data_IF_467057933016
#
_entry.id   IF_467057933016
#
_cell.length_a   1.000
_cell.length_b   1.000
_cell.length_c   1.000
_cell.angle_alpha   90.00
_cell.angle_beta   90.00
_cell.angle_gamma   90.00
#
_symmetry.space_group_name_H-M   'P 1'
#
loop_
_entity.id
_entity.type
_entity.pdbx_description
1 polymer ?
#
# COMPACT_ATOMS: atom_id res chain seq x y z
N UNK A 1 -5.29 14.41 -27.79
CA UNK A 1 -6.72 14.64 -27.28
C UNK A 1 -7.09 13.28 -26.87
N UNK A 2 -7.04 11.83 -27.23
CA UNK A 2 -7.67 10.86 -26.59
C UNK A 2 -6.88 10.05 -24.91
N UNK A 3 -5.58 10.82 -25.37
CA UNK A 3 -4.67 10.09 -24.06
C UNK A 3 -5.40 11.23 -22.82
N UNK A 4 -5.55 12.07 -23.20
CA UNK A 4 -5.90 13.70 -22.08
C UNK A 4 -4.68 14.45 -22.07
N UNK A 5 -3.63 13.84 -22.90
CA UNK A 5 -2.45 15.42 -23.31
C UNK A 5 -2.56 16.29 -24.25
N UNK A 6 -2.23 16.98 -24.24
CA UNK A 6 -1.83 18.12 -25.19
C UNK A 6 -3.45 18.99 -25.89
N UNK A 7 -4.68 18.51 -25.21
CA UNK A 7 -5.62 18.77 -25.79
C UNK A 7 -6.06 20.32 -25.24
N UNK A 8 -5.68 20.73 -24.59
CA UNK A 8 -5.98 21.84 -24.29
C UNK A 8 -5.26 23.37 -25.93
N UNK A 9 -3.50 22.67 -26.27
CA UNK A 9 -3.30 23.16 -27.10
C UNK A 9 -4.19 23.15 -28.31
N UNK A 10 -4.25 21.67 -28.55
CA UNK A 10 -4.78 20.99 -29.80
C UNK A 10 -6.76 22.32 -30.19
N UNK A 11 -7.10 22.16 -28.54
CA UNK A 11 -8.53 22.83 -28.49
C UNK A 11 -8.37 24.65 -29.03
N UNK A 12 -7.38 25.13 -28.26
CA UNK A 12 -7.12 26.37 -28.57
C UNK A 12 -6.81 26.60 -30.12
N UNK A 13 -5.80 26.17 -30.62
CA UNK A 13 -5.78 26.20 -32.17
C UNK A 13 -6.75 26.06 -33.00
N UNK A 14 -7.56 25.27 -32.88
CA UNK A 14 -8.92 25.33 -33.31
C UNK A 14 -10.14 26.08 -32.95
N UNK A 15 -9.62 26.91 -31.86
CA UNK A 15 -11.16 27.54 -31.92
C UNK A 15 -10.41 29.35 -32.46
N UNK A 16 -8.74 29.25 -32.51
CA UNK A 16 -8.40 30.30 -33.15
C UNK A 16 -8.17 29.98 -34.78
N UNK A 17 -8.82 28.87 -35.35
CA UNK A 17 -8.24 28.57 -36.93
C UNK A 17 -9.71 29.54 -37.45
N UNK A 18 -8.85 29.90 -38.55
CA UNK A 18 -9.80 31.14 -39.97
C UNK A 18 -9.69 30.32 -41.27
N UNK A 19 -9.66 31.28 -41.61
CA UNK A 19 -10.13 30.01 -43.64
C UNK A 19 -8.94 29.60 -43.98
N UNK A 20 -8.52 29.14 -45.07
CA UNK A 20 -7.35 28.49 -45.86
C UNK A 20 -6.87 29.77 -46.09
N UNK A 21 -5.12 29.14 -45.46
CA UNK A 21 -4.18 29.93 -46.37
C UNK A 21 -4.17 32.04 -45.52
N UNK A 22 -4.68 31.54 -43.71
CA UNK A 22 -5.24 32.64 -42.93
C UNK A 22 -4.42 31.90 -41.49
N UNK A 23 -3.75 33.25 -41.27
CA UNK A 23 -2.66 32.94 -40.01
C UNK A 23 -4.27 33.07 -38.86
N UNK A 24 -4.13 32.25 -37.47
CA UNK A 24 -5.24 32.20 -36.86
C UNK A 24 -5.36 33.76 -35.89
N UNK A 25 -6.55 33.56 -35.66
CA UNK A 25 -7.30 34.98 -35.03
C UNK A 25 -7.73 34.26 -33.52
N UNK A 26 -7.03 35.16 -32.35
CA UNK A 26 -7.45 34.76 -31.45
C UNK A 26 -9.53 34.71 -30.75
N UNK A 27 -9.88 33.78 -30.73
CA UNK A 27 -11.54 33.49 -30.08
C UNK A 27 -12.07 33.42 -31.18
N UNK A 28 -11.84 33.23 -32.38
CA UNK A 28 -12.45 33.18 -33.85
C UNK A 28 -13.65 32.47 -33.85
N UNK A 29 -13.85 31.45 -33.38
CA UNK A 29 -14.65 30.42 -33.46
C UNK A 29 -14.76 29.16 -32.16
N UNK A 30 -15.20 30.37 -31.00
CA UNK A 30 -15.64 29.96 -29.62
C UNK A 30 -16.47 28.46 -29.93
N UNK A 31 -17.56 28.48 -31.16
CA UNK A 31 -18.77 27.03 -31.25
C UNK A 31 -17.95 25.93 -31.30
N UNK A 32 -16.30 26.01 -31.86
CA UNK A 32 -15.68 24.82 -32.12
C UNK A 32 -15.31 23.67 -30.51
N UNK A 33 -15.30 24.66 -29.32
CA UNK A 33 -15.47 24.41 -28.09
C UNK A 33 -16.43 22.90 -27.47
N UNK A 34 -17.72 23.39 -28.13
CA UNK A 34 -18.95 22.36 -27.92
C UNK A 34 -18.57 20.53 -28.32
N UNK A 35 -17.88 21.12 -29.55
CA UNK A 35 -17.59 19.99 -29.70
C UNK A 35 -16.07 18.83 -29.33
N UNK A 36 -15.19 19.56 -28.72
CA UNK A 36 -14.17 19.22 -27.92
C UNK A 36 -14.72 18.74 -26.36
N UNK A 37 -15.72 19.65 -26.05
CA UNK A 37 -16.43 19.13 -24.65
C UNK A 37 -17.50 17.89 -24.26
N UNK A 38 -17.94 17.82 -26.08
CA UNK A 38 -18.49 17.02 -26.04
C UNK A 38 -18.56 15.44 -26.59
N UNK A 39 -17.19 15.51 -27.27
CA UNK A 39 -16.34 14.26 -27.26
C UNK A 39 -15.44 13.93 -25.92
N UNK A 40 -14.75 14.94 -25.60
CA UNK A 40 -14.24 14.11 -23.97
C UNK A 40 -15.47 13.62 -23.00
N UNK A 41 -16.76 14.24 -22.90
CA UNK A 41 -17.49 13.33 -22.08
C UNK A 41 -18.00 11.83 -22.36
N UNK A 42 -18.21 12.21 -23.85
CA UNK A 42 -19.25 11.15 -24.70
C UNK A 42 -18.09 10.03 -24.72
N UNK A 43 -16.86 10.10 -25.66
CA UNK A 43 -16.05 9.46 -26.00
C UNK A 43 -15.91 8.00 -24.86
N UNK A 44 -15.05 8.69 -24.04
CA UNK A 44 -14.25 8.11 -22.65
C UNK A 44 -15.54 6.87 -21.49
N UNK A 45 -16.75 7.74 -21.61
CA UNK A 45 -17.66 6.98 -21.70
C UNK A 45 -18.42 5.74 -21.97
N UNK A 46 -18.40 5.95 -23.21
CA UNK A 46 -18.81 4.98 -24.32
C UNK A 46 -17.15 3.84 -23.99
N UNK A 47 -16.25 4.34 -24.29
CA UNK A 47 -14.90 3.36 -24.20
C UNK A 47 -14.86 2.85 -22.93
N UNK A 48 -15.09 3.16 -21.85
CA UNK A 48 -15.03 2.83 -20.32
C UNK A 48 -15.67 2.04 -20.35
N UNK A 49 -16.95 2.23 -20.40
CA UNK A 49 -18.18 0.71 -20.08
C UNK A 49 -18.02 -0.29 -21.30
N UNK A 50 -17.29 0.02 -22.06
CA UNK A 50 -17.25 -1.21 -23.00
C UNK A 50 -16.19 -2.16 -22.93
N UNK A 51 -15.00 -1.00 -22.45
CA UNK A 51 -13.63 -2.22 -21.96
C UNK A 51 -13.90 -2.52 -20.54
N UNK A 52 -14.95 -2.55 -19.84
CA UNK A 52 -14.85 -2.84 -18.74
C UNK A 52 -16.50 -4.17 -18.73
N UNK A 53 -17.45 -3.98 -19.44
CA UNK A 53 -17.56 -5.25 -19.92
C UNK A 53 -17.26 -6.26 -20.55
N UNK A 54 -16.48 -6.08 -21.49
CA UNK A 54 -15.83 -6.76 -21.72
C UNK A 54 -14.85 -7.89 -20.77
N UNK A 55 -13.80 -6.75 -20.19
CA UNK A 55 -13.07 -7.34 -19.14
C UNK A 55 -13.70 -8.22 -18.11
N UNK A 56 -15.11 -7.58 -17.70
CA UNK A 56 -16.09 -8.73 -16.98
C UNK A 56 -16.42 -10.23 -17.49
N UNK A 57 -16.80 -9.89 -18.74
CA UNK A 57 -17.25 -11.38 -19.44
C UNK A 57 -15.89 -12.18 -19.63
N UNK A 58 -14.73 -11.71 -19.58
CA UNK A 58 -13.61 -12.37 -19.94
C UNK A 58 -13.24 -13.27 -18.37
N UNK A 59 -13.42 -12.42 -17.38
CA UNK A 59 -13.07 -12.77 -15.95
C UNK A 59 -14.26 -13.89 -15.69
N UNK A 60 -15.79 -14.07 -15.80
CA UNK A 60 -16.55 -14.99 -16.02
C UNK A 60 -16.42 -15.90 -16.80
N UNK A 61 -16.15 -16.25 -17.77
CA UNK A 61 -15.78 -17.02 -18.85
C UNK A 61 -14.49 -17.77 -18.07
N UNK A 62 -13.24 -17.41 -17.67
CA UNK A 62 -12.66 -17.74 -17.25
C UNK A 62 -12.75 -18.69 -16.01
N UNK A 63 -12.97 -17.58 -14.81
CA UNK A 63 -13.92 -18.30 -13.90
C UNK A 63 -14.72 -19.29 -14.03
N UNK A 64 -15.68 -19.72 -15.06
CA UNK A 64 -16.60 -20.32 -15.12
C UNK A 64 -15.84 -21.68 -15.66
N UNK A 65 -14.96 -21.94 -16.54
CA UNK A 65 -14.08 -22.99 -16.83
C UNK A 65 -13.29 -23.22 -15.70
N UNK A 66 -12.92 -22.74 -14.80
CA UNK A 66 -12.43 -23.38 -13.70
C UNK A 66 -13.18 -23.94 -12.80
N UNK A 67 -14.63 -23.67 -12.58
CA UNK A 67 -15.68 -24.06 -12.10
C UNK A 67 -16.02 -25.33 -12.57
N UNK A 68 -16.34 -25.47 -13.81
CA UNK A 68 -17.04 -26.96 -14.96
C UNK A 68 -16.10 -27.89 -14.82
N UNK A 69 -14.44 -27.55 -14.61
CA UNK A 69 -13.72 -28.54 -14.87
C UNK A 69 -13.07 -29.24 -13.48
N UNK A 70 -14.41 -28.60 -12.44
CA UNK A 70 -13.88 -28.96 -10.74
C UNK A 70 -16.05 -29.61 -10.12
N UNK A 71 -15.40 -30.70 -10.26
CA UNK A 71 -16.89 -31.57 -9.54
C UNK A 71 -17.54 -31.19 -8.16
N UNK A 72 -16.66 -30.18 -7.63
CA UNK A 72 -16.49 -29.51 -6.08
C UNK A 72 -16.75 -28.40 -5.98
N UNK A 73 -17.89 -27.78 -5.12
CA UNK A 73 -18.42 -26.30 -5.15
C UNK A 73 -16.94 -26.19 -4.60
N UNK A 74 -16.52 -24.45 -5.18
CA UNK A 74 -15.24 -23.21 -4.85
C UNK A 74 -14.84 -23.48 -3.18
N UNK A 75 -15.96 -23.33 -2.61
CA UNK A 75 -15.61 -23.44 -0.58
C UNK A 75 -15.41 -24.90 -0.66
N UNK A 76 -15.98 -25.50 -1.05
CA UNK A 76 -15.43 -26.79 -0.04
C UNK A 76 -13.90 -27.13 -0.75
N UNK A 77 -13.62 -27.30 -2.25
CA UNK A 77 -12.30 -27.22 -2.34
C UNK A 77 -11.13 -26.30 -1.66
N UNK A 78 -11.71 -25.25 -0.88
CA UNK A 78 -10.95 -24.10 -0.04
C UNK A 78 -10.76 -24.95 0.95
N UNK A 79 -11.80 -25.53 2.20
CA UNK A 79 -11.73 -25.75 2.78
C UNK A 79 -10.96 -27.33 3.20
N UNK A 80 -10.69 -28.31 2.00
CA UNK A 80 -10.37 -29.15 1.84
C UNK A 80 -8.54 -29.24 1.57
N UNK A 81 -8.29 -28.16 0.84
CA UNK A 81 -6.96 -27.58 0.39
C UNK A 81 -6.32 -27.09 1.59
N UNK A 82 -7.14 -26.72 2.36
CA UNK A 82 -6.75 -25.99 3.61
C UNK A 82 -6.32 -26.85 4.58
N UNK A 83 -7.63 -28.11 4.98
CA UNK A 83 -7.46 -28.97 5.89
C UNK A 83 -6.57 -30.02 5.53
N UNK A 84 -5.90 -30.42 4.13
CA UNK A 84 -4.64 -30.88 3.54
C UNK A 84 -3.53 -30.45 3.45
N UNK A 85 -2.81 -28.97 3.87
CA UNK A 85 -2.20 -28.47 3.56
C UNK A 85 -1.45 -27.37 5.01
N UNK A 86 -2.68 -27.20 5.84
CA UNK A 86 -2.68 -26.68 6.98
C UNK A 86 -1.29 -27.26 7.82
N UNK A 87 -0.07 -26.33 8.12
CA UNK A 87 1.09 -26.93 8.46
C UNK A 87 0.96 -26.28 10.21
N UNK A 88 1.19 -26.76 11.29
CA UNK A 88 1.07 -26.36 12.83
C UNK A 88 1.51 -25.44 12.74
N UNK A 89 1.36 -24.23 13.61
CA UNK A 89 2.09 -22.75 14.07
C UNK A 89 2.96 -23.69 15.14
N UNK A 90 4.30 -22.81 15.04
CA UNK A 90 5.12 -23.10 15.92
C UNK A 90 5.48 -21.79 17.08
N UNK A 91 4.68 -22.35 17.84
CA UNK A 91 4.75 -21.36 19.44
C UNK A 91 6.16 -21.77 19.61
N UNK A 92 7.45 -21.00 19.58
CA UNK A 92 8.22 -21.21 20.44
C UNK A 92 8.13 -20.45 22.29
N UNK A 93 7.59 -21.50 23.03
CA UNK A 93 7.57 -21.40 24.40
C UNK A 93 9.11 -22.25 25.05
N UNK A 94 9.78 -21.38 25.51
CA UNK A 94 10.89 -21.91 26.74
C UNK A 94 11.06 -22.70 27.43
N UNK A 95 11.13 -23.61 27.72
CA UNK A 95 11.05 -25.11 28.58
C UNK A 95 11.08 -25.14 29.65
N UNK A 96 11.81 -24.09 30.03
CA UNK A 96 11.92 -23.58 31.79
C UNK A 96 10.99 -22.87 32.21
N UNK A 97 9.56 -22.83 32.96
CA UNK A 97 8.68 -22.10 33.00
C UNK A 97 9.33 -21.19 34.32
N UNK A 98 10.23 -21.53 35.03
CA UNK A 98 10.69 -20.49 36.61
C UNK A 98 12.09 -19.49 35.92
N UNK A 99 12.63 -20.07 34.77
CA UNK A 99 13.77 -18.83 34.44
C UNK A 99 13.02 -17.61 34.11
N UNK A 100 14.33 -16.82 34.19
CA UNK A 100 14.25 -14.85 33.54
C UNK A 100 13.75 -14.60 32.49
N UNK A 101 14.32 -15.78 31.44
CA UNK A 101 13.75 -16.27 30.17
C UNK A 101 12.06 -16.26 29.81
N UNK A 102 11.84 -16.97 30.81
CA UNK A 102 10.04 -17.59 30.80
C UNK A 102 9.34 -15.86 31.12
N UNK A 103 9.77 -15.14 32.20
CA UNK A 103 9.44 -13.54 32.47
C UNK A 103 9.39 -12.87 30.94
N UNK A 104 10.75 -12.72 30.56
CA UNK A 104 10.85 -11.88 29.32
C UNK A 104 10.14 -12.53 28.04
N UNK A 105 9.68 -13.49 27.88
CA UNK A 105 9.32 -14.14 27.23
C UNK A 105 7.66 -13.78 27.05
N UNK A 106 7.10 -14.17 28.56
CA UNK A 106 6.03 -13.27 28.48
C UNK A 106 5.75 -12.42 28.51
N UNK A 107 6.78 -11.28 29.12
CA UNK A 107 6.65 -9.55 28.32
C UNK A 107 6.79 -9.29 27.31
N UNK A 108 7.50 -9.77 26.56
CA UNK A 108 7.17 -9.68 24.70
C UNK A 108 5.99 -10.02 23.83
N UNK A 109 5.49 -11.49 24.38
CA UNK A 109 4.02 -11.75 23.86
C UNK A 109 2.67 -11.08 24.40
N UNK A 110 3.05 -10.32 25.09
CA UNK A 110 1.88 -9.50 25.65
C UNK A 110 1.47 -8.58 24.83
N UNK A 111 0.16 -8.38 24.95
CA UNK A 111 -0.14 -7.65 24.00
C UNK A 111 -0.14 -6.20 24.09
N UNK A 112 0.33 -6.03 25.44
CA UNK A 112 0.45 -4.59 25.76
C UNK A 112 1.88 -4.10 25.17
N UNK A 113 2.45 -5.15 25.53
CA UNK A 113 3.86 -4.88 24.84
C UNK A 113 4.26 -4.40 23.30
N UNK A 114 3.34 -5.88 22.30
CA UNK A 114 3.24 -4.92 20.83
C UNK A 114 2.16 -3.75 20.79
N UNK A 115 1.44 -3.47 21.67
CA UNK A 115 0.66 -2.12 21.99
C UNK A 115 1.75 -1.11 22.01
N UNK A 116 2.27 -1.12 23.08
CA UNK A 116 3.47 -0.18 23.16
C UNK A 116 4.66 0.30 22.06
N UNK A 117 4.93 -0.78 21.63
CA UNK A 117 5.67 -0.73 20.20
C UNK A 117 4.96 -0.11 19.00
N UNK A 118 3.87 -0.20 18.95
CA UNK A 118 3.11 0.46 18.09
C UNK A 118 2.80 1.50 18.27
N UNK A 119 2.58 1.60 19.32
CA UNK A 119 2.41 3.72 19.60
C UNK A 119 4.03 3.88 19.11
N UNK A 120 4.93 3.59 19.55
CA UNK A 120 6.51 4.13 19.54
C UNK A 120 6.76 4.18 17.85
N UNK A 121 6.10 3.55 16.92
CA UNK A 121 6.60 3.82 16.01
C UNK A 121 5.41 4.47 15.11
N UNK A 122 4.11 4.97 15.68
CA UNK A 122 3.27 5.93 15.13
C UNK A 122 4.02 7.34 15.92
N UNK A 123 4.26 7.61 17.32
CA UNK A 123 5.00 8.98 17.28
C UNK A 123 6.79 9.49 16.65
N UNK A 124 7.22 7.84 16.60
CA UNK A 124 8.40 8.08 15.79
C UNK A 124 8.16 8.38 13.67
N UNK A 125 6.85 8.27 13.91
CA UNK A 125 6.78 8.86 12.48
C UNK A 125 6.09 9.88 12.55
N UNK A 126 5.53 10.33 13.70
CA UNK A 126 4.86 11.45 13.70
C UNK A 126 6.03 12.98 13.41
N UNK A 127 7.27 12.30 14.52
CA UNK A 127 8.50 13.32 15.20
C UNK A 127 9.33 13.13 13.40
N UNK A 128 9.40 12.66 12.44
CA UNK A 128 9.64 12.67 11.72
C UNK A 128 9.04 13.33 9.96
N UNK A 129 7.43 13.65 10.74
CA UNK A 129 6.55 14.53 9.89
C UNK A 129 6.55 15.80 10.12
N UNK A 130 7.32 16.15 11.21
CA UNK A 130 7.42 17.56 12.09
C UNK A 130 8.96 18.03 11.77
N UNK A 131 8.99 17.71 10.77
CA UNK A 131 10.55 18.03 9.79
C UNK A 131 9.68 19.38 9.32
N UNK A 132 10.63 20.38 8.75
CA UNK A 132 10.14 21.71 7.81
C UNK A 132 11.36 22.61 7.21
N UNK A 133 10.60 23.04 6.35
CA UNK A 133 12.04 23.83 5.79
C UNK A 133 12.62 25.18 6.38
N UNK A 134 13.73 25.94 6.83
CA UNK A 134 14.42 26.68 7.82
C UNK A 134 13.79 26.41 9.01
N UNK A 135 13.91 25.48 9.77
CA UNK A 135 13.82 24.88 10.96
C UNK A 135 14.80 25.22 12.04
N UNK A 136 14.39 26.16 13.11
CA UNK A 136 16.28 26.92 14.11
C UNK A 136 17.21 25.61 14.24
N UNK A 137 18.16 25.69 14.97
CA UNK A 137 18.97 24.79 14.76
C UNK A 137 18.91 23.64 16.23
N UNK A 138 17.97 24.42 17.11
CA UNK A 138 17.59 23.78 18.30
C UNK A 138 16.31 22.91 17.80
N UNK A 139 15.53 23.39 17.15
CA UNK A 139 14.74 22.23 16.97
C UNK A 139 15.52 21.22 16.42
N UNK A 140 16.06 21.31 15.13
CA UNK A 140 16.58 20.14 14.55
C UNK A 140 17.11 19.53 15.55
N UNK A 141 18.11 20.04 16.61
CA UNK A 141 18.71 19.12 17.54
C UNK A 141 17.89 18.01 18.46
N UNK A 142 16.88 18.89 18.97
CA UNK A 142 15.53 18.01 19.31
C UNK A 142 15.07 17.10 18.89
N UNK A 143 14.63 17.39 17.40
CA UNK A 143 14.33 16.17 16.49
C UNK A 143 15.78 14.84 16.39
N UNK A 144 16.58 15.57 16.28
CA UNK A 144 17.49 14.51 16.16
C UNK A 144 17.73 13.55 17.53
N UNK A 145 17.87 14.46 18.41
CA UNK A 145 18.02 13.45 19.86
C UNK A 145 16.34 12.72 20.16
N UNK A 146 15.39 12.71 19.50
CA UNK A 146 14.49 12.06 19.40
C UNK A 146 14.38 10.79 18.45
N UNK A 147 14.70 11.00 17.51
CA UNK A 147 15.04 10.04 16.70
C UNK A 147 15.88 8.94 17.21
N UNK A 148 16.99 9.79 17.55
CA UNK A 148 18.57 8.75 18.21
C UNK A 148 17.91 7.56 19.22
N UNK A 149 16.63 8.56 20.06
CA UNK A 149 16.08 7.79 21.58
C UNK A 149 15.11 6.89 21.00
N UNK A 150 14.36 6.92 20.06
CA UNK A 150 13.44 5.70 19.31
C UNK A 150 14.27 4.34 18.80
N UNK A 151 15.30 5.24 17.95
CA UNK A 151 16.18 4.05 17.38
C UNK A 151 16.82 3.34 18.39
N UNK A 152 17.28 3.84 20.12
CA UNK A 152 17.78 3.15 20.80
C UNK A 152 16.58 2.43 21.68
N UNK A 153 15.25 2.66 21.94
CA UNK A 153 14.25 1.90 22.14
C UNK A 153 13.75 0.57 21.73
N UNK A 154 13.92 0.95 19.97
CA UNK A 154 13.88 -0.45 19.14
C UNK A 154 14.64 -1.28 19.30
N UNK A 155 15.83 -0.60 19.18
CA UNK A 155 17.09 -1.69 19.44
C UNK A 155 17.40 -2.54 21.12
N UNK A 156 16.32 -2.07 21.86
CA UNK A 156 16.31 -2.15 23.14
C UNK A 156 15.27 -3.52 23.11
N UNK A 157 14.12 -3.62 22.44
CA UNK A 157 13.11 -4.43 22.10
C UNK A 157 13.79 -5.22 21.25
N UNK A 158 14.34 -5.75 20.26
CA UNK A 158 14.86 -6.12 19.66
C UNK A 158 15.98 -7.40 19.92
N UNK A 159 16.87 -6.51 21.55
CA UNK A 159 17.78 -7.28 22.28
C UNK A 159 16.77 -8.20 23.06
N UNK A 160 15.67 -7.61 23.68
CA UNK A 160 14.44 -8.46 24.82
C UNK A 160 13.73 -9.51 24.00
N UNK A 161 13.48 -9.46 22.64
CA UNK A 161 13.03 -10.43 22.07
C UNK A 161 14.09 -11.33 21.52
N UNK A 162 15.18 -11.05 21.27
CA UNK A 162 16.40 -11.91 21.06
C UNK A 162 16.80 -12.80 22.51
N UNK A 163 16.55 -12.64 23.43
CA UNK A 163 17.15 -13.00 24.81
C UNK A 163 15.43 -13.97 25.24
N UNK A 164 14.01 -13.29 24.97
CA UNK A 164 12.85 -14.08 24.76
C UNK A 164 12.90 -15.48 23.97
N UNK A 165 12.91 -15.40 22.65
CA UNK A 165 12.72 -16.07 21.88
C UNK A 165 14.32 -17.12 21.45
N UNK A 166 15.21 -16.21 22.08
CA UNK A 166 16.96 -16.87 21.17
C UNK A 166 16.91 -16.60 19.77
N UNK A 167 18.33 -16.76 20.06
CA UNK A 167 18.54 -16.32 18.06
C UNK A 167 18.13 -17.02 17.14
N UNK A 168 18.02 -18.50 16.99
CA UNK A 168 17.59 -19.17 16.07
C UNK A 168 16.54 -19.02 15.54
N UNK A 169 15.52 -18.82 16.84
CA UNK A 169 14.18 -18.84 16.65
C UNK A 169 13.90 -17.32 16.13
N UNK A 170 14.12 -16.24 16.70
CA UNK A 170 14.21 -15.18 15.96
C UNK A 170 14.49 -14.90 14.94
N UNK A 171 15.25 -15.46 14.30
CA UNK A 171 15.72 -15.01 12.93
C UNK A 171 14.76 -16.36 11.61
N UNK A 172 14.05 -17.01 12.30
CA UNK A 172 13.20 -17.72 11.74
C UNK A 172 11.84 -17.16 11.56
N UNK A 173 11.53 -16.08 12.25
CA UNK A 173 10.09 -15.14 12.25
C UNK A 173 10.75 -14.55 11.15
N UNK A 174 10.15 -14.00 9.82
CA UNK A 174 10.35 -13.13 8.91
C UNK A 174 10.26 -11.69 9.22
N UNK A 175 9.06 -11.62 10.27
CA UNK A 175 8.47 -10.08 10.81
C UNK A 175 9.78 -10.09 11.94
N UNK A 176 10.33 -10.61 12.68
CA UNK A 176 11.27 -10.53 13.47
C UNK A 176 12.82 -10.10 12.92
N UNK A 177 12.75 -10.97 11.78
CA UNK A 177 13.60 -10.79 10.83
C UNK A 177 14.03 -9.31 9.58
N UNK A 178 12.84 -9.13 9.98
CA UNK A 178 12.59 -7.78 9.37
C UNK A 178 13.04 -6.31 10.23
N UNK A 179 12.45 -6.44 11.51
CA UNK A 179 12.57 -6.12 12.98
C UNK A 179 14.29 -5.77 13.07
N UNK A 180 15.08 -6.42 12.74
CA UNK A 180 16.59 -6.68 12.93
C UNK A 180 17.45 -5.87 11.95
#
# INVERSE_FOLDING_TARGET
>A
VTTGEGWQNVLQHSIDATGINRGPRPSHRLEVAVFYVVYFIVFPFFFVNIFVALIIITFQDQGQKELEEAEIEKNQKSCIDFALNAKPIQRCRPKQEGSLRYRIWLLCISSYFEFCIMVMIALNTCVLMAKYYRSPPTYNDILTYANTTFTALFTVESILKIMAFGLRNYFHDKWNAFDF
#
